data_IF_131480985626
#
_entry.id   IF_131480985626
#
_cell.length_a   1.000
_cell.length_b   1.000
_cell.length_c   1.000
_cell.angle_alpha   90.00
_cell.angle_beta   90.00
_cell.angle_gamma   90.00
#
_symmetry.space_group_name_H-M   'P 1'
#
loop_
_entity.id
_entity.type
_entity.pdbx_description
1 polymer ?
#
# COMPACT_ATOMS: atom_id res chain seq x y z
N UNK A 1 39.36 -12.25 17.74
CA UNK A 1 38.16 -11.22 17.19
C UNK A 1 38.21 -10.40 16.24
N UNK A 2 39.97 -9.60 15.38
CA UNK A 2 39.85 -8.86 14.44
C UNK A 2 39.37 -9.77 13.09
N UNK A 3 39.97 -10.96 12.85
CA UNK A 3 40.03 -11.48 11.92
C UNK A 3 38.63 -12.04 11.08
N UNK A 4 37.87 -12.57 12.44
CA UNK A 4 36.42 -12.79 11.77
C UNK A 4 35.22 -11.10 11.78
N UNK A 5 36.07 -10.46 12.69
CA UNK A 5 35.36 -8.90 12.20
C UNK A 5 35.70 -8.80 10.62
N UNK A 6 36.31 -8.86 10.50
CA UNK A 6 37.11 -8.58 8.64
C UNK A 6 36.22 -9.29 7.75
N UNK A 7 36.17 -10.53 8.48
CA UNK A 7 35.74 -11.49 7.06
C UNK A 7 33.84 -11.22 7.21
N UNK A 8 33.53 -11.26 8.27
CA UNK A 8 31.83 -10.84 8.42
C UNK A 8 31.75 -9.41 7.65
N UNK A 9 32.29 -8.32 8.23
CA UNK A 9 32.40 -6.59 7.19
C UNK A 9 32.19 -7.23 5.83
N UNK A 10 33.33 -8.16 4.92
CA UNK A 10 33.25 -8.47 3.78
C UNK A 10 32.54 -9.17 3.19
N UNK A 11 32.06 -10.29 3.86
CA UNK A 11 31.11 -11.36 3.55
C UNK A 11 29.44 -9.92 3.62
N UNK A 12 29.41 -9.10 4.77
CA UNK A 12 28.29 -8.57 4.46
C UNK A 12 28.08 -7.39 3.76
N UNK A 13 29.43 -6.92 3.06
CA UNK A 13 29.67 -6.25 2.24
C UNK A 13 29.39 -6.70 0.31
N UNK A 14 29.97 -8.07 0.14
CA UNK A 14 29.49 -9.24 -0.71
C UNK A 14 27.94 -9.71 -1.09
N UNK A 15 27.33 -9.79 0.37
CA UNK A 15 25.88 -10.35 0.43
C UNK A 15 25.21 -8.79 0.13
N UNK A 16 25.29 -7.48 0.40
CA UNK A 16 24.57 -6.71 -0.24
C UNK A 16 25.07 -6.41 -1.43
N UNK A 17 26.00 -5.88 -2.08
CA UNK A 17 26.50 -5.82 -3.54
C UNK A 17 25.23 -6.55 -4.41
N UNK A 18 25.38 -8.39 -3.88
CA UNK A 18 24.95 -9.47 -5.10
C UNK A 18 23.42 -9.78 -4.10
N UNK A 19 22.96 -9.47 -3.14
CA UNK A 19 21.43 -9.86 -3.03
C UNK A 19 21.40 -8.90 -1.81
N UNK A 20 20.33 -7.62 -2.39
CA UNK A 20 19.55 -6.71 -1.64
C UNK A 20 17.97 -7.85 -0.45
N UNK A 21 17.95 -8.69 -0.50
CA UNK A 21 16.77 -9.37 0.54
C UNK A 21 17.51 -9.71 1.84
N UNK A 22 18.43 -10.13 1.95
CA UNK A 22 19.27 -10.33 3.18
C UNK A 22 19.11 -10.00 4.00
N UNK A 23 18.72 -8.57 3.94
CA UNK A 23 18.89 -7.35 5.27
C UNK A 23 17.34 -7.08 5.92
N UNK A 24 16.37 -8.41 5.10
CA UNK A 24 15.23 -8.22 6.21
C UNK A 24 15.03 -10.04 6.74
N UNK A 25 16.00 -10.64 6.53
CA UNK A 25 16.30 -12.13 7.57
C UNK A 25 17.09 -11.64 8.98
N UNK A 26 17.79 -11.01 8.43
CA UNK A 26 18.98 -10.20 9.67
C UNK A 26 18.39 -10.43 11.15
N UNK A 27 17.42 -10.00 11.25
CA UNK A 27 17.06 -9.83 12.49
C UNK A 27 16.87 -11.04 13.19
N UNK A 28 16.57 -12.50 12.92
CA UNK A 28 16.47 -13.82 13.28
C UNK A 28 17.99 -14.13 13.58
N UNK A 29 19.05 -13.37 12.45
CA UNK A 29 20.39 -14.30 12.37
C UNK A 29 21.18 -13.25 13.56
N UNK A 30 21.02 -12.24 13.82
CA UNK A 30 21.31 -11.48 15.03
C UNK A 30 21.30 -11.86 16.53
N UNK A 31 20.22 -12.33 16.88
CA UNK A 31 19.62 -12.98 18.24
C UNK A 31 20.42 -14.16 17.89
N UNK A 32 20.48 -15.12 16.98
CA UNK A 32 21.21 -15.91 17.04
C UNK A 32 22.70 -15.75 17.29
N UNK A 33 23.25 -15.28 16.70
CA UNK A 33 24.66 -14.94 16.53
C UNK A 33 25.64 -14.04 17.34
N UNK A 34 24.71 -13.18 17.73
CA UNK A 34 24.91 -12.53 19.08
C UNK A 34 26.31 -11.13 18.67
N UNK A 35 25.32 -10.66 17.32
CA UNK A 35 26.63 -9.74 16.73
C UNK A 35 26.11 -8.29 17.03
N UNK A 36 27.37 -7.10 17.20
CA UNK A 36 27.16 -6.06 17.85
C UNK A 36 25.85 -5.00 17.19
N UNK A 37 24.89 -4.29 17.70
CA UNK A 37 23.67 -3.67 17.53
C UNK A 37 24.00 -3.37 16.21
N UNK A 38 23.24 -3.98 14.79
CA UNK A 38 23.38 -3.62 13.73
C UNK A 38 22.15 -2.65 14.08
N UNK A 39 22.04 -1.64 14.34
CA UNK A 39 20.83 -0.88 14.02
C UNK A 39 20.43 -0.51 12.04
N UNK A 40 19.62 -0.60 11.78
CA UNK A 40 18.55 -0.43 10.47
C UNK A 40 19.06 1.17 10.56
N UNK A 41 19.86 0.99 9.40
CA UNK A 41 20.21 2.28 8.88
C UNK A 41 18.82 2.97 7.54
N UNK A 42 18.23 3.45 8.13
CA UNK A 42 17.05 4.08 6.79
C UNK A 42 17.51 5.03 5.62
N UNK A 43 17.62 4.45 4.11
CA UNK A 43 17.87 4.94 3.05
C UNK A 43 18.17 6.81 3.33
N UNK A 44 17.35 7.53 3.90
CA UNK A 44 17.49 8.51 4.27
C UNK A 44 18.38 9.09 4.90
N UNK A 45 19.23 8.25 5.69
CA UNK A 45 20.23 8.64 7.07
C UNK A 45 21.40 8.31 5.90
N UNK A 46 21.52 7.51 4.91
CA UNK A 46 22.68 6.97 4.03
C UNK A 46 22.89 8.49 3.00
N UNK A 47 21.73 9.01 2.71
CA UNK A 47 21.56 9.56 1.51
C UNK A 47 21.96 11.20 1.99
N UNK A 48 21.50 11.22 3.23
CA UNK A 48 21.71 12.87 4.00
C UNK A 48 22.64 13.80 3.81
N UNK A 49 23.67 14.13 3.18
CA UNK A 49 23.96 14.88 2.66
C UNK A 49 23.39 15.25 1.33
N UNK A 50 23.15 13.98 0.25
CA UNK A 50 22.68 15.07 -0.54
C UNK A 50 20.92 15.14 -0.48
N UNK A 51 20.19 15.29 0.84
CA UNK A 51 18.99 15.58 0.89
C UNK A 51 19.16 16.40 1.33
N UNK A 52 20.38 17.09 2.43
CA UNK A 52 20.68 18.34 2.51
C UNK A 52 20.88 19.02 1.25
N UNK A 53 21.37 18.82 0.35
CA UNK A 53 21.86 19.95 -0.76
C UNK A 53 20.64 19.92 -1.74
N UNK A 54 19.99 19.23 -1.53
CA UNK A 54 18.52 19.10 -2.51
C UNK A 54 17.53 20.14 -1.44
N UNK A 55 17.61 19.61 -0.19
CA UNK A 55 16.87 20.67 0.25
C UNK A 55 17.04 22.32 0.49
N UNK A 56 18.62 22.47 0.34
CA UNK A 56 19.02 23.69 0.07
C UNK A 56 18.44 24.50 -0.50
N UNK A 57 18.24 23.39 -2.08
CA UNK A 57 17.48 24.71 -3.28
C UNK A 57 16.62 24.52 -4.06
N UNK A 58 15.32 23.19 -3.75
CA UNK A 58 13.91 22.79 -3.82
C UNK A 58 13.47 22.73 -2.67
N UNK A 59 13.54 22.92 -1.11
CA UNK A 59 12.41 22.77 -0.27
C UNK A 59 11.36 23.58 -0.30
N UNK A 60 10.15 23.93 0.11
CA UNK A 60 9.87 22.46 0.68
C UNK A 60 9.75 21.27 -0.67
N UNK A 61 10.09 20.00 -0.80
CA UNK A 61 9.58 19.10 -1.70
C UNK A 61 9.87 17.47 -1.08
N UNK A 62 9.02 16.87 -1.55
CA UNK A 62 9.00 15.44 -1.64
C UNK A 62 10.25 14.36 -2.24
N UNK A 63 10.76 13.92 -1.74
CA UNK A 63 11.79 12.77 -2.58
C UNK A 63 11.52 11.33 -2.13
N UNK A 64 11.89 10.38 -3.23
CA UNK A 64 11.68 9.34 -3.24
C UNK A 64 12.73 8.71 -3.75
N UNK A 65 12.83 7.41 -2.78
CA UNK A 65 14.12 6.42 -2.57
C UNK A 65 13.45 4.89 -3.59
N UNK A 66 13.71 5.15 -5.42
CA UNK A 66 13.38 3.98 -6.18
C UNK A 66 14.19 2.58 -5.66
N UNK A 67 15.20 2.70 -5.25
CA UNK A 67 15.29 1.07 -4.97
C UNK A 67 14.33 0.34 -3.51
N UNK A 68 14.36 1.51 -2.44
CA UNK A 68 13.57 1.24 -1.39
C UNK A 68 12.12 0.52 -1.84
N UNK A 69 11.77 1.05 -3.12
CA UNK A 69 10.60 0.72 -4.01
C UNK A 69 10.42 -0.51 -4.71
N UNK A 70 11.63 -1.03 -5.44
CA UNK A 70 12.02 -2.06 -6.17
C UNK A 70 12.16 -2.92 -5.26
N UNK A 71 12.48 -3.08 -3.59
CA UNK A 71 12.96 -4.21 -2.41
C UNK A 71 11.21 -4.85 -2.02
N UNK A 72 10.96 -3.43 -2.00
CA UNK A 72 9.34 -3.70 -1.51
C UNK A 72 8.62 -4.34 -2.50
N UNK A 73 8.36 -4.26 -3.72
CA UNK A 73 8.24 -5.36 -4.88
C UNK A 73 8.66 -6.45 -4.77
N UNK A 74 9.63 -6.52 -4.96
CA UNK A 74 10.65 -8.05 -4.77
C UNK A 74 9.99 -8.62 -3.47
N UNK A 75 10.12 -8.39 -2.57
CA UNK A 75 9.68 -8.99 -1.36
C UNK A 75 7.70 -9.36 -1.66
N UNK A 76 7.08 -9.18 -2.37
CA UNK A 76 5.61 -9.87 -2.27
C UNK A 76 6.10 -10.46 -3.43
N UNK A 77 6.46 -10.25 -4.36
CA UNK A 77 7.08 -11.14 -5.58
C UNK A 77 7.90 -12.32 -5.33
N UNK A 78 8.40 -12.65 -3.81
CA UNK A 78 8.37 -13.85 -3.57
C UNK A 78 7.70 -14.64 -3.03
N UNK A 79 6.38 -13.85 -2.77
CA UNK A 79 5.61 -15.07 -1.93
C UNK A 79 5.25 -16.18 -2.64
N UNK A 80 5.15 -17.41 -2.29
CA UNK A 80 4.55 -18.55 -3.41
C UNK A 80 3.04 -18.83 -3.21
N UNK A 81 2.55 -18.07 -2.64
CA UNK A 81 0.60 -17.96 -2.61
C UNK A 81 0.50 -16.97 -3.69
N UNK A 82 1.32 -15.35 -3.81
CA UNK A 82 0.40 -14.35 -4.36
C UNK A 82 0.75 -14.76 -6.07
N UNK A 83 -0.26 -14.51 -6.81
CA UNK A 83 0.05 -14.95 -8.18
C UNK A 83 0.04 -13.65 -8.49
N UNK A 84 -0.31 -12.54 -8.97
CA UNK A 84 -1.13 -11.15 -8.78
C UNK A 84 -0.40 -9.81 -8.35
N UNK A 85 0.32 -8.66 -8.62
CA UNK A 85 0.68 -7.92 -7.77
C UNK A 85 -0.13 -6.64 -8.63
N UNK A 86 -0.92 -5.90 -7.90
CA UNK A 86 -1.71 -4.79 -8.41
C UNK A 86 -0.84 -3.44 -7.36
N UNK A 87 -0.29 -2.59 -8.31
CA UNK A 87 0.11 -1.44 -7.53
C UNK A 87 -1.38 -0.30 -7.38
N UNK A 88 -1.97 -0.48 -6.16
CA UNK A 88 -2.81 0.59 -6.38
C UNK A 88 -2.29 2.14 -6.34
N UNK A 89 -2.71 2.76 -7.42
CA UNK A 89 -1.95 4.50 -8.45
C UNK A 89 -2.37 4.98 -7.41
N UNK A 90 -3.57 5.49 -7.12
CA UNK A 90 -3.94 6.47 -6.11
C UNK A 90 -3.19 6.60 -4.57
N UNK A 91 -2.53 5.59 -4.87
CA UNK A 91 -1.12 5.77 -3.34
C UNK A 91 -0.33 7.06 -3.36
N UNK A 92 0.43 6.96 -4.91
CA UNK A 92 1.08 7.68 -5.70
C UNK A 92 1.12 7.90 -6.92
N UNK A 93 0.52 8.49 -7.81
CA UNK A 93 0.69 8.13 -9.52
C UNK A 93 1.75 8.88 -10.08
N UNK A 94 2.69 9.64 -9.48
CA UNK A 94 3.77 9.99 -9.77
C UNK A 94 4.69 8.88 -10.87
N UNK A 95 5.05 9.57 -12.08
CA UNK A 95 5.56 8.84 -13.54
C UNK A 95 6.75 7.62 -12.77
N UNK A 96 7.89 8.34 -12.28
CA UNK A 96 8.81 7.74 -11.83
C UNK A 96 8.74 6.52 -10.97
N UNK A 97 7.66 6.55 -10.21
CA UNK A 97 7.34 5.38 -9.34
C UNK A 97 6.44 4.38 -9.67
N UNK A 98 5.53 4.71 -10.74
CA UNK A 98 5.07 3.67 -11.94
C UNK A 98 5.92 3.59 -12.42
N UNK A 99 7.01 3.81 -13.10
CA UNK A 99 8.08 3.12 -13.91
C UNK A 99 8.76 2.33 -13.52
N UNK A 100 9.15 2.33 -12.02
CA UNK A 100 10.13 1.97 -11.31
C UNK A 100 9.00 0.59 -10.59
N UNK A 101 7.93 0.14 -10.46
CA UNK A 101 7.05 -0.82 -10.10
C UNK A 101 6.90 -1.50 -11.42
N UNK A 102 6.89 -0.83 -12.53
CA UNK A 102 6.27 -1.67 -13.64
C UNK A 102 7.41 -2.56 -14.23
N UNK A 103 8.70 -2.04 -13.81
CA UNK A 103 10.03 -2.33 -14.32
C UNK A 103 10.30 -3.58 -13.32
N UNK A 104 9.62 -3.53 -12.22
CA UNK A 104 9.62 -5.41 -11.60
C UNK A 104 8.45 -5.88 -11.51
N UNK A 105 7.48 -5.80 -12.61
CA UNK A 105 6.79 -6.46 -13.38
C UNK A 105 5.60 -6.53 -12.51
N UNK A 106 4.97 -5.25 -12.02
CA UNK A 106 4.00 -4.96 -11.23
C UNK A 106 2.69 -4.50 -12.33
N UNK A 107 1.30 -4.84 -11.80
CA UNK A 107 -0.07 -4.76 -12.36
C UNK A 107 -0.40 -3.34 -11.91
N UNK A 108 -1.40 -2.43 -12.26
CA UNK A 108 -2.07 -1.22 -11.80
C UNK A 108 -3.47 -1.27 -11.75
N UNK A 109 -4.06 -1.20 -10.05
CA UNK A 109 -5.10 -1.17 -10.10
C UNK A 109 -5.37 0.52 -9.82
N UNK A 110 -6.60 1.06 -10.51
CA UNK A 110 -7.03 2.20 -11.08
C UNK A 110 -8.48 2.59 -10.16
N UNK A 111 -8.88 3.63 -9.43
CA UNK A 111 -9.80 3.94 -9.19
C UNK A 111 -11.25 4.94 -10.11
N UNK A 112 -10.39 5.21 -11.03
CA UNK A 112 -10.96 6.58 -11.41
C UNK A 112 -10.41 5.98 -13.43
N UNK A 113 -11.30 6.49 -14.25
CA UNK A 113 -10.96 6.51 -15.50
C UNK A 113 -9.80 7.18 -16.06
N UNK A 114 -9.63 8.59 -15.37
CA UNK A 114 -8.22 9.26 -15.25
C UNK A 114 -6.99 8.65 -15.02
N UNK A 115 -7.04 7.56 -14.10
CA UNK A 115 -6.12 6.40 -13.74
C UNK A 115 -5.66 6.05 -14.70
N UNK A 116 -6.88 5.43 -15.27
CA UNK A 116 -6.43 4.59 -16.38
C UNK A 116 -6.08 5.18 -17.33
N UNK A 117 -6.00 6.28 -18.07
CA UNK A 117 -5.68 6.97 -19.00
C UNK A 117 -4.46 7.46 -18.41
N UNK A 118 -4.36 7.99 -17.23
CA UNK A 118 -2.51 8.34 -16.95
C UNK A 118 -1.36 7.38 -17.09
N UNK A 119 -2.21 5.91 -16.93
CA UNK A 119 -0.90 4.87 -17.15
C UNK A 119 -0.86 4.10 -18.48
N UNK A 120 -1.92 4.59 -19.20
CA UNK A 120 -2.17 4.55 -21.24
C UNK A 120 -1.27 5.35 -21.26
N UNK A 121 -0.80 6.31 -20.98
CA UNK A 121 -0.12 7.64 -21.35
C UNK A 121 1.36 7.31 -21.08
N UNK A 122 1.14 7.13 -19.59
CA UNK A 122 2.66 6.43 -19.69
C UNK A 122 3.37 4.93 -20.52
N UNK A 123 2.30 4.43 -20.71
CA UNK A 123 2.88 2.97 -21.31
C UNK A 123 1.76 2.59 -22.33
N UNK A 124 1.92 3.47 -23.03
CA UNK A 124 1.13 2.80 -24.63
C UNK A 124 0.68 1.69 -24.71
N UNK A 125 1.99 0.53 -24.70
CA UNK A 125 1.85 -0.83 -25.11
C UNK A 125 1.21 -1.57 -23.69
N UNK A 126 1.06 -1.48 -22.87
CA UNK A 126 0.54 -2.10 -21.23
C UNK A 126 -0.24 -2.90 -21.66
N UNK A 127 -0.32 -4.11 -21.41
CA UNK A 127 -1.61 -5.58 -21.52
C UNK A 127 -2.96 -5.21 -20.85
N UNK A 128 -3.88 -5.07 -21.52
CA UNK A 128 -5.40 -4.24 -20.89
C UNK A 128 -5.61 -5.20 -19.10
N UNK A 129 -4.96 -6.89 -19.47
CA UNK A 129 -5.20 -7.98 -18.56
C UNK A 129 -4.04 -7.46 -17.31
N UNK A 130 -3.41 -6.39 -17.50
CA UNK A 130 -2.58 -5.83 -16.62
C UNK A 130 -2.92 -4.58 -15.40
N UNK A 131 -4.37 -3.80 -16.10
CA UNK A 131 -4.93 -3.02 -15.58
C UNK A 131 -6.31 -3.45 -14.82
N UNK A 132 -6.58 -3.28 -13.97
CA UNK A 132 -7.65 -3.21 -12.93
C UNK A 132 -8.34 -1.96 -12.04
N UNK A 133 -9.80 -1.87 -13.32
CA UNK A 133 -10.25 -0.96 -13.00
C UNK A 133 -11.46 -1.43 -11.65
N UNK A 134 -11.36 -0.58 -10.15
CA UNK A 134 -12.08 -1.11 -9.39
C UNK A 134 -12.76 0.47 -8.29
N UNK A 135 -13.68 0.62 -9.08
CA UNK A 135 -14.27 2.42 -8.35
C UNK A 135 -15.45 2.01 -7.99
N UNK A 136 -15.33 3.06 -6.71
CA UNK A 136 -16.47 2.89 -6.18
C UNK A 136 -17.50 4.63 -6.63
N UNK A 137 -18.40 3.91 -6.68
CA UNK A 137 -19.47 5.14 -6.69
C UNK A 137 -19.32 6.36 -8.03
N UNK A 138 -18.47 5.16 -8.99
CA UNK A 138 -18.24 6.13 -10.56
C UNK A 138 -19.64 5.84 -11.41
N UNK A 139 -19.37 6.79 -12.27
CA UNK A 139 -20.61 6.98 -13.00
C UNK A 139 -20.51 5.32 -14.52
N UNK A 140 -22.05 5.65 -15.03
CA UNK A 140 -21.57 4.55 -15.74
C UNK A 140 -20.62 4.83 -16.98
N UNK A 141 -20.65 5.60 -17.32
CA UNK A 141 -19.48 6.57 -18.95
C UNK A 141 -18.18 5.81 -18.15
N UNK A 142 -17.69 6.27 -17.14
CA UNK A 142 -16.45 5.62 -16.76
C UNK A 142 -16.27 4.13 -16.80
N UNK A 143 -17.04 3.27 -16.83
CA UNK A 143 -17.39 1.56 -16.58
C UNK A 143 -17.80 1.49 -18.47
N UNK A 144 -18.22 2.42 -19.33
CA UNK A 144 -18.11 2.02 -20.61
C UNK A 144 -16.73 2.19 -21.17
N UNK A 145 -15.99 3.49 -20.54
CA UNK A 145 -14.56 3.40 -21.13
C UNK A 145 -13.57 2.51 -20.45
N UNK A 146 -13.67 2.03 -19.16
CA UNK A 146 -12.88 0.72 -18.89
C UNK A 146 -12.88 -0.45 -19.75
N UNK A 147 -14.42 -0.88 -20.12
CA UNK A 147 -14.78 -1.89 -21.16
C UNK A 147 -14.27 -1.45 -22.11
N UNK A 148 -14.45 -0.43 -22.77
CA UNK A 148 -13.54 -0.40 -23.90
C UNK A 148 -11.79 -0.12 -24.51
N UNK A 149 -11.56 -0.04 -23.23
CA UNK A 149 -9.99 -0.34 -22.82
C UNK A 149 -9.64 -1.88 -22.61
N UNK A 150 -10.89 -2.60 -22.69
CA UNK A 150 -10.36 -4.29 -22.60
C UNK A 150 -9.99 -4.34 -21.35
N UNK A 151 -9.64 -3.27 -20.04
CA UNK A 151 -9.46 -3.53 -18.53
C UNK A 151 -10.68 -4.53 -18.13
N UNK A 152 -9.84 -5.46 -16.64
CA UNK A 152 -10.62 -5.99 -15.95
C UNK A 152 -11.48 -5.19 -14.82
N UNK A 153 -12.46 -5.23 -14.89
CA UNK A 153 -13.72 -4.49 -14.06
C UNK A 153 -14.10 -4.95 -13.13
N UNK A 154 -14.02 -4.11 -12.05
CA UNK A 154 -14.93 -4.33 -10.54
C UNK A 154 -15.97 -3.93 -10.31
N UNK A 155 -16.91 -4.57 -10.34
CA UNK A 155 -18.71 -4.17 -9.55
C UNK A 155 -18.85 -4.35 -7.93
N UNK A 156 -18.92 -3.17 -6.93
CA UNK A 156 -18.89 -2.93 -6.04
C UNK A 156 -20.16 -2.93 -5.68
N UNK A 157 -21.31 -2.50 -6.02
CA UNK A 157 -22.22 -2.35 -5.79
C UNK A 157 -23.62 -3.65 -6.49
N UNK A 158 -24.67 -3.65 -5.74
CA UNK A 158 -25.98 -3.63 -6.72
C UNK A 158 -26.73 -2.95 -7.96
N UNK A 159 -26.05 -1.69 -7.88
CA UNK A 159 -26.70 -0.59 -8.88
C UNK A 159 -26.37 -0.56 -10.20
N UNK A 160 -25.39 -0.96 -10.62
CA UNK A 160 -24.44 -1.55 -11.41
C UNK A 160 -25.23 -2.94 -12.40
N UNK A 161 -25.38 -3.86 -11.63
CA UNK A 161 -26.04 -5.17 -11.91
C UNK A 161 -27.80 -4.87 -12.36
N UNK A 162 -28.37 -3.92 -11.34
CA UNK A 162 -29.91 -3.86 -11.65
C UNK A 162 -30.06 -2.78 -12.88
N UNK A 163 -29.32 -1.52 -13.31
CA UNK A 163 -29.76 -0.98 -14.01
C UNK A 163 -29.03 -0.57 -14.98
N UNK A 164 -27.95 -1.32 -15.30
CA UNK A 164 -26.89 -1.33 -16.34
C UNK A 164 -26.93 -2.29 -17.29
N UNK A 165 -28.00 -3.73 -17.20
CA UNK A 165 -27.72 -4.80 -17.59
C UNK A 165 -27.24 -4.85 -19.54
N UNK A 166 -27.20 -3.67 -20.31
CA UNK A 166 -27.12 -3.25 -21.31
C UNK A 166 -25.79 -3.21 -21.53
N UNK A 167 -25.00 -2.37 -20.40
CA UNK A 167 -23.06 -2.73 -20.38
C UNK A 167 -22.99 -3.58 -20.00
N UNK A 168 -23.53 -4.59 -19.16
CA UNK A 168 -23.28 -5.71 -18.49
C UNK A 168 -23.10 -6.79 -19.12
N UNK A 169 -24.03 -7.09 -20.39
CA UNK A 169 -24.58 -8.43 -21.19
C UNK A 169 -23.17 -8.67 -21.67
N UNK A 170 -23.20 -10.71 -21.48
CA UNK A 170 -22.27 -11.02 -21.50
C UNK A 170 -20.85 -10.41 -21.34
N UNK A 171 -20.25 -9.64 -20.14
CA UNK A 171 -19.36 -9.11 -19.64
C UNK A 171 -18.51 -10.28 -19.04
N UNK A 172 -17.31 -10.25 -18.71
CA UNK A 172 -16.28 -10.74 -17.89
C UNK A 172 -16.29 -9.61 -16.96
N UNK A 173 -16.48 -10.01 -15.36
CA UNK A 173 -16.76 -8.64 -14.26
C UNK A 173 -15.65 -9.29 -13.16
N UNK A 174 -15.23 -9.02 -11.73
CA UNK A 174 -14.81 -9.27 -11.02
C UNK A 174 -15.91 -8.50 -10.17
N UNK A 175 -16.31 -9.70 -8.63
CA UNK A 175 -17.46 -8.88 -7.78
C UNK A 175 -16.56 -8.14 -6.76
N UNK A 176 -16.80 -7.30 -5.98
CA UNK A 176 -16.68 -7.04 -4.46
C UNK A 176 -17.01 -7.26 -3.70
N UNK A 177 -17.32 -7.78 -2.51
CA UNK A 177 -17.59 -8.88 -1.81
C UNK A 177 -17.31 -8.01 -0.61
N UNK A 178 -18.38 -7.22 0.32
CA UNK A 178 -18.22 -7.15 1.83
C UNK A 178 -17.68 -8.19 2.48
N UNK A 179 -16.76 -7.98 3.00
CA UNK A 179 -15.85 -9.40 3.98
C UNK A 179 -17.07 -9.16 5.56
N UNK A 180 -18.04 -8.41 5.97
CA UNK A 180 -18.24 -8.23 6.91
C UNK A 180 -18.05 -7.86 8.36
N UNK A 181 -16.52 -7.61 8.26
CA UNK A 181 -15.62 -7.83 9.14
C UNK A 181 -14.39 -6.81 8.45
N UNK A 182 -13.81 -6.32 9.31
CA UNK A 182 -12.86 -4.90 9.01
C UNK A 182 -11.56 -4.65 9.80
N UNK A 183 -10.51 -4.39 9.63
CA UNK A 183 -9.26 -3.68 10.61
C UNK A 183 -8.96 -2.29 10.03
N UNK A 184 -8.55 -1.73 10.94
CA UNK A 184 -7.81 -0.16 10.72
C UNK A 184 -7.55 0.83 11.73
N UNK A 185 -6.87 1.13 11.40
CA UNK A 185 -6.17 2.00 12.70
C UNK A 185 -6.90 3.23 12.97
N UNK A 186 -7.55 3.65 12.40
CA UNK A 186 -8.75 5.27 12.26
C UNK A 186 -10.36 4.21 11.96
N UNK A 187 -11.19 5.01 12.41
CA UNK A 187 -12.84 4.85 12.06
C UNK A 187 -13.34 5.21 10.94
N UNK A 188 -12.58 5.82 10.23
CA UNK A 188 -12.40 6.69 9.09
C UNK A 188 -11.87 5.64 7.84
N UNK A 189 -10.67 4.80 8.50
CA UNK A 189 -10.21 3.71 7.28
C UNK A 189 -10.71 2.42 7.41
N UNK A 190 -11.61 2.09 8.02
CA UNK A 190 -12.61 0.46 7.87
C UNK A 190 -12.93 0.47 6.35
N UNK A 191 -13.14 -0.64 5.96
CA UNK A 191 -13.46 -0.68 4.47
C UNK A 191 -14.67 -1.99 4.41
N UNK A 192 -15.35 -2.27 5.32
CA UNK A 192 -15.55 -3.24 5.86
C UNK A 192 -17.28 -3.51 6.89
N UNK A 193 -18.01 -3.76 6.41
CA UNK A 193 -19.52 -3.91 7.76
C UNK A 193 -20.08 -2.85 7.78
N UNK A 194 -21.30 -3.06 8.25
CA UNK A 194 -22.69 -1.95 8.08
C UNK A 194 -22.76 -0.63 7.61
N UNK A 195 -21.49 0.26 8.13
CA UNK A 195 -21.18 1.13 8.06
C UNK A 195 -20.60 2.00 6.82
N UNK A 196 -19.67 0.79 6.03
CA UNK A 196 -18.93 0.88 4.70
C UNK A 196 -19.86 0.86 3.80
N UNK A 197 -18.99 2.25 3.17
CA UNK A 197 -20.20 2.61 1.42
C UNK A 197 -19.96 0.91 0.58
N UNK A 198 -18.44 0.04 0.72
CA UNK A 198 -17.56 -0.79 0.01
C UNK A 198 -18.09 -2.01 -0.43
N UNK A 199 -18.85 -2.68 -1.70
CA UNK A 199 -19.01 -3.90 -1.50
C UNK A 199 -20.47 -4.61 -1.17
N UNK A 200 -20.38 -6.01 -1.96
CA UNK A 200 -22.03 -6.01 -2.01
C UNK A 200 -22.02 -7.22 -1.02
N UNK A 201 -23.00 -7.16 0.18
CA UNK A 201 -23.08 -7.92 0.89
C UNK A 201 -23.09 -9.28 1.13
N UNK A 202 -22.97 -10.13 1.41
CA UNK A 202 -23.64 -11.47 1.48
C UNK A 202 -25.13 -12.29 1.21
N UNK A 203 -25.59 -11.51 1.80
CA UNK A 203 -27.17 -11.29 2.07
C UNK A 203 -27.76 -10.83 0.75
N UNK A 204 -26.99 -10.28 -0.34
CA UNK A 204 -27.38 -9.74 -1.51
C UNK A 204 -26.96 -10.91 -2.67
N UNK A 205 -26.57 -12.21 -2.29
CA UNK A 205 -25.75 -12.37 -3.29
C UNK A 205 -26.86 -13.67 -4.19
N UNK A 206 -27.97 -14.26 -3.44
CA UNK A 206 -29.13 -14.71 -4.20
C UNK A 206 -29.34 -13.58 -4.98
N UNK A 207 -29.85 -11.81 -4.75
CA UNK A 207 -30.34 -11.09 -6.04
C UNK A 207 -29.34 -11.19 -7.00
N UNK A 208 -28.07 -10.88 -6.62
CA UNK A 208 -26.71 -11.02 -7.86
C UNK A 208 -26.65 -12.17 -8.72
N UNK A 209 -26.94 -13.48 -7.99
CA UNK A 209 -27.28 -14.61 -9.02
C UNK A 209 -28.37 -14.65 -10.22
N UNK A 210 -29.08 -13.90 -9.56
CA UNK A 210 -30.44 -13.95 -10.51
C UNK A 210 -30.22 -12.79 -11.61
N UNK A 211 -29.64 -11.38 -11.60
CA UNK A 211 -29.03 -10.38 -12.16
C UNK A 211 -27.69 -11.21 -13.01
N UNK A 212 -27.27 -11.84 -12.53
CA UNK A 212 -25.69 -12.55 -13.27
C UNK A 212 -26.40 -13.25 -14.12
N UNK A 213 -27.17 -13.70 -14.04
CA UNK A 213 -28.03 -15.10 -14.93
C UNK A 213 -28.69 -14.35 -16.27
N UNK A 214 -29.67 -13.10 -15.63
CA UNK A 214 -30.61 -12.51 -16.23
C UNK A 214 -29.77 -12.15 -17.38
N UNK A 215 -28.35 -11.83 -17.23
CA UNK A 215 -27.57 -10.29 -18.24
C UNK A 215 -26.29 -11.11 -18.63
N UNK A 216 -26.58 -12.54 -18.42
CA UNK A 216 -25.74 -13.66 -19.11
C UNK A 216 -23.88 -13.22 -18.69
N UNK A 217 -23.85 -12.72 -17.49
CA UNK A 217 -22.46 -11.75 -16.95
C UNK A 217 -21.88 -13.10 -16.43
N UNK A 218 -20.25 -12.92 -16.87
CA UNK A 218 -19.52 -14.06 -16.33
C UNK A 218 -18.78 -12.93 -14.82
N UNK A 219 -18.70 -13.67 -13.92
CA UNK A 219 -18.11 -13.47 -12.89
C UNK A 219 -16.83 -14.21 -12.75
N UNK A 220 -15.71 -13.82 -13.24
CA UNK A 220 -14.23 -14.39 -13.42
C UNK A 220 -13.60 -14.33 -12.23
N UNK A 221 -14.09 -13.10 -10.99
CA UNK A 221 -12.88 -13.09 -9.96
C UNK A 221 -13.99 -12.43 -8.59
N UNK A 222 -13.38 -12.74 -7.25
CA UNK A 222 -14.22 -12.27 -6.44
C UNK A 222 -13.15 -11.37 -5.91
N UNK A 223 -13.15 -10.31 -5.34
CA UNK A 223 -12.44 -9.29 -4.42
C UNK A 223 -13.10 -8.88 -3.13
N UNK A 224 -12.25 -9.15 -2.41
CA UNK A 224 -12.53 -8.01 -1.26
C UNK A 224 -11.96 -7.07 -0.62
N UNK A 225 -11.78 -6.14 0.51
CA UNK A 225 -10.67 -5.19 1.05
C UNK A 225 -11.47 -5.63 2.28
N UNK A 226 -9.93 -5.83 3.42
CA UNK A 226 -10.69 -5.85 4.73
C UNK A 226 -9.59 -4.59 5.43
N UNK A 227 -9.58 -3.49 4.98
CA UNK A 227 -8.57 -2.31 6.05
C UNK A 227 -7.44 -1.96 5.50
N UNK A 228 -6.90 -1.32 6.55
CA UNK A 228 -5.35 -0.60 5.93
C UNK A 228 -4.72 -0.41 7.01
N UNK A 229 -3.29 -0.63 6.47
CA UNK A 229 -2.25 -0.73 7.91
C UNK A 229 -2.22 -1.49 8.71
N UNK A 230 -2.38 -2.94 8.54
CA UNK A 230 -3.18 -4.50 8.84
C UNK A 230 -1.15 -4.92 9.02
N UNK A 231 -0.89 -5.04 10.10
CA UNK A 231 0.59 -5.80 10.51
C UNK A 231 0.01 -7.32 10.98
N UNK A 232 -1.09 -7.95 10.84
CA UNK A 232 -0.84 -9.36 11.32
C UNK A 232 -1.77 -10.43 9.98
N UNK A 233 -1.21 -11.07 9.77
CA UNK A 233 -1.61 -11.89 8.46
C UNK A 233 -2.85 -12.77 8.73
N UNK A 234 -3.77 -13.01 10.06
CA UNK A 234 -4.95 -13.78 9.81
C UNK A 234 -6.16 -13.25 9.00
N UNK A 235 -5.86 -11.79 8.90
CA UNK A 235 -7.33 -11.34 8.26
C UNK A 235 -7.26 -11.06 6.93
N UNK A 236 -6.56 -11.67 6.36
CA UNK A 236 -6.09 -11.58 4.67
C UNK A 236 -6.04 -13.30 4.63
N UNK A 237 -6.01 -14.11 5.88
CA UNK A 237 -6.06 -15.18 5.41
C UNK A 237 -7.84 -15.87 5.58
N UNK A 238 -8.54 -15.00 6.41
CA UNK A 238 -10.04 -14.98 6.70
C UNK A 238 -10.78 -14.46 5.43
N UNK A 239 -10.20 -13.62 4.61
CA UNK A 239 -10.83 -13.01 3.76
C UNK A 239 -10.99 -14.12 2.75
N UNK A 240 -9.42 -14.63 2.42
CA UNK A 240 -9.27 -15.93 1.36
C UNK A 240 -10.28 -16.82 1.44
N UNK A 241 -10.41 -17.29 2.73
CA UNK A 241 -10.81 -18.48 3.00
C UNK A 241 -12.93 -18.09 2.67
N UNK A 242 -13.03 -16.82 3.38
CA UNK A 242 -14.24 -16.47 2.76
C UNK A 242 -14.81 -16.41 0.98
N UNK A 243 -13.85 -15.70 0.36
CA UNK A 243 -13.92 -15.48 -1.03
C UNK A 243 -13.95 -16.64 -1.84
N UNK A 244 -12.94 -17.76 -1.38
CA UNK A 244 -12.57 -19.08 -2.12
C UNK A 244 -13.83 -19.83 -1.63
N UNK A 245 -14.31 -19.70 -0.38
CA UNK A 245 -15.98 -20.68 -0.26
C UNK A 245 -16.60 -19.84 -1.34
N UNK A 246 -17.14 -18.70 -1.52
CA UNK A 246 -18.54 -18.31 -2.34
C UNK A 246 -18.61 -18.23 -3.59
N UNK A 247 -16.96 -19.16 -4.27
CA UNK A 247 -16.55 -19.46 -5.63
C UNK A 247 -17.72 -20.79 -6.15
N UNK A 248 -18.14 -20.99 -5.41
CA UNK A 248 -19.15 -22.67 -5.41
C UNK A 248 -20.38 -22.09 -6.13
N UNK A 249 -20.52 -20.76 -5.64
CA UNK A 249 -22.08 -20.34 -6.48
C UNK A 249 -21.20 -19.29 -8.24
N UNK A 250 -20.39 -19.14 -8.26
CA UNK A 250 -19.78 -18.92 -9.52
C UNK A 250 -18.45 -19.82 -9.88
N UNK A 251 -18.97 -20.53 -10.74
CA UNK A 251 -18.05 -21.73 -11.68
C UNK A 251 -16.75 -21.31 -12.35
N UNK A 252 -17.15 -20.37 -12.97
CA UNK A 252 -16.13 -19.46 -13.95
C UNK A 252 -15.18 -18.35 -13.37
N UNK A 253 -15.09 -18.18 -12.12
CA UNK A 253 -13.93 -17.71 -10.95
C UNK A 253 -12.55 -18.52 -11.02
N UNK A 254 -11.92 -17.86 -11.29
CA UNK A 254 -10.50 -18.05 -11.43
C UNK A 254 -9.69 -17.51 -10.62
N UNK A 255 -9.83 -16.34 -10.05
CA UNK A 255 -8.90 -15.66 -8.95
C UNK A 255 -9.72 -14.79 -8.03
N UNK A 256 -9.09 -14.98 -6.43
CA UNK A 256 -9.88 -13.90 -5.19
C UNK A 256 -8.56 -13.05 -5.59
N UNK A 257 -9.24 -11.70 -5.13
CA UNK A 257 -8.31 -10.31 -4.86
C UNK A 257 -8.53 -9.71 -3.82
N UNK A 258 -7.64 -9.63 -2.40
CA UNK A 258 -7.60 -9.81 -1.59
C UNK A 258 -7.18 -8.36 -0.79
N UNK A 259 -7.13 -7.36 -1.89
CA UNK A 259 -7.17 -6.16 -2.22
C UNK A 259 -5.55 -5.69 -1.06
N UNK A 260 -6.02 -4.39 -0.91
CA UNK A 260 -4.49 -3.52 -0.31
C UNK A 260 -4.51 -3.96 0.83
N UNK A 261 -4.02 -2.83 1.85
CA UNK A 261 -4.25 -2.76 3.48
C UNK A 261 -2.63 -3.19 3.97
N UNK A 262 -1.63 -4.18 3.45
CA UNK A 262 -0.57 -3.93 3.94
C UNK A 262 0.21 -3.05 5.01
N UNK A 263 0.05 -3.14 6.33
CA UNK A 263 0.77 -2.01 6.82
C UNK A 263 2.55 -2.10 6.83
N UNK A 264 2.63 -1.03 7.21
CA UNK A 264 4.25 -0.61 7.43
C UNK A 264 4.00 -0.57 9.19
N UNK A 265 5.74 -0.47 9.64
CA UNK A 265 5.86 0.21 11.30
C UNK A 265 5.42 1.35 10.88
N UNK A 266 4.49 2.14 11.82
CA UNK A 266 4.78 3.83 11.61
C UNK A 266 5.50 3.88 12.51
N UNK A 267 5.21 3.50 13.98
CA UNK A 267 5.64 3.67 15.48
C UNK A 267 6.65 2.65 15.94
N UNK A 268 7.59 3.11 16.76
CA UNK A 268 8.30 2.63 17.54
C UNK A 268 7.35 2.07 18.59
N UNK A 269 8.36 -0.09 18.38
CA UNK A 269 7.32 -0.88 19.03
C UNK A 269 6.34 -1.53 18.18
N UNK A 270 6.16 -1.13 17.49
CA UNK A 270 5.28 -1.59 16.23
C UNK A 270 6.17 -3.00 15.81
N UNK A 271 5.53 -4.26 15.26
CA UNK A 271 6.22 -5.30 15.17
C UNK A 271 5.71 -5.10 13.41
N UNK A 272 6.51 -5.54 12.47
CA UNK A 272 6.78 -5.56 11.07
C UNK A 272 5.33 -6.91 10.54
N UNK A 273 4.74 -6.93 9.28
CA UNK A 273 3.95 -8.05 9.51
C UNK A 273 5.07 -9.00 8.53
N UNK A 274 4.67 -9.67 9.55
CA UNK A 274 5.08 -11.37 9.17
C UNK A 274 4.55 -12.03 7.34
N UNK A 275 5.47 -12.08 6.56
CA UNK A 275 5.46 -12.09 5.48
C UNK A 275 5.59 -13.65 5.11
N UNK A 276 6.56 -14.32 6.03
CA UNK A 276 6.18 -15.97 6.29
C UNK A 276 4.88 -16.48 6.55
N UNK A 277 4.61 -16.10 7.19
CA UNK A 277 3.61 -16.54 8.33
C UNK A 277 2.43 -16.15 7.32
N UNK A 278 2.03 -15.29 6.61
CA UNK A 278 1.07 -14.79 5.46
C UNK A 278 1.40 -15.54 4.31
N UNK A 279 2.34 -16.17 3.92
CA UNK A 279 1.94 -16.89 2.35
C UNK A 279 2.11 -18.03 2.78
N UNK A 280 1.95 -18.71 4.09
CA UNK A 280 2.16 -20.36 4.49
C UNK A 280 0.71 -20.16 4.56
N UNK A 281 0.08 -19.12 5.29
CA UNK A 281 -1.66 -19.12 5.47
C UNK A 281 -2.65 -18.72 4.11
N UNK A 282 -1.86 -18.81 3.18
CA UNK A 282 -2.65 -18.45 1.83
C UNK A 282 -2.36 -19.43 1.08
N UNK A 283 -1.20 -20.11 0.82
CA UNK A 283 -0.43 -21.36 0.48
C UNK A 283 -1.72 -22.66 0.88
N UNK A 284 -1.92 -22.90 1.98
CA UNK A 284 -2.96 -23.33 2.57
C UNK A 284 -4.20 -23.21 1.90
N UNK A 285 -4.82 -21.83 1.46
CA UNK A 285 -5.73 -21.73 1.07
C UNK A 285 -5.42 -22.55 -0.41
N UNK A 286 -4.89 -21.97 -1.54
CA UNK A 286 -4.46 -22.22 -2.29
C UNK A 286 -4.22 -23.83 -2.69
N UNK A 287 -4.00 -24.79 -1.67
CA UNK A 287 -3.93 -25.80 -1.39
C UNK A 287 -5.29 -26.49 -1.72
N UNK A 288 -6.45 -25.85 -0.94
CA UNK A 288 -7.64 -26.38 -1.08
C UNK A 288 -8.34 -25.95 -2.09
N UNK A 289 -7.72 -24.95 -2.35
CA UNK A 289 -8.51 -24.53 -4.00
C UNK A 289 -7.18 -24.17 -4.82
N UNK A 290 -6.66 -25.04 -5.60
CA UNK A 290 -5.44 -24.92 -6.49
C UNK A 290 -6.25 -24.31 -7.94
N UNK A 291 -7.35 -24.53 -8.26
CA UNK A 291 -7.33 -23.17 -9.24
C UNK A 291 -7.35 -21.92 -9.25
N UNK A 292 -7.54 -21.59 -7.93
CA UNK A 292 -7.42 -20.39 -7.97
C UNK A 292 -6.09 -19.73 -7.71
N UNK A 293 -6.13 -18.19 -8.61
CA UNK A 293 -5.03 -17.29 -8.20
C UNK A 293 -5.76 -16.56 -7.16
N UNK A 294 -4.34 -16.20 -6.68
CA UNK A 294 -4.69 -14.94 -5.19
C UNK A 294 -3.96 -13.32 -5.64
N UNK A 295 -4.38 -12.42 -5.57
CA UNK A 295 -4.20 -11.76 -6.20
C UNK A 295 -3.60 -10.53 -4.71
N UNK A 296 -3.14 -9.66 -5.17
CA UNK A 296 -3.16 -8.83 -3.77
C UNK A 296 -2.69 -7.03 -4.57
N UNK A 297 -3.41 -5.83 -3.90
CA UNK A 297 -3.46 -4.39 -4.35
C UNK A 297 -2.98 -3.51 -3.84
N UNK A 298 -1.65 -3.86 -3.47
CA UNK A 298 -0.84 -3.10 -2.05
C UNK A 298 -0.58 -1.58 -2.85
N UNK A 299 -1.20 -0.46 -2.26
CA UNK A 299 -0.36 0.70 -2.65
C UNK A 299 0.56 1.35 -1.86
N UNK A 300 0.18 1.54 -0.03
CA UNK A 300 0.82 2.02 0.53
C UNK A 300 2.25 1.63 1.04
N UNK A 301 2.58 0.42 1.02
CA UNK A 301 3.44 -0.81 0.84
C UNK A 301 4.40 0.02 0.56
N UNK A 302 4.13 -0.34 -1.27
CA UNK A 302 5.59 -0.05 -1.77
C UNK A 302 6.44 1.39 -2.02
N UNK A 303 5.48 2.09 -1.33
CA UNK A 303 6.14 3.80 -1.68
C UNK A 303 6.24 4.95 -0.26
N UNK A 304 5.67 3.94 1.19
CA UNK A 304 5.92 5.40 2.18
C UNK A 304 6.92 4.87 2.74
N UNK A 305 7.50 4.08 3.10
CA UNK A 305 8.62 4.17 3.38
C UNK A 305 9.83 4.54 2.74
N UNK A 306 9.81 4.67 0.90
CA UNK A 306 10.56 5.46 -0.08
C UNK A 306 10.73 6.83 0.15
N UNK A 307 9.46 7.45 1.10
CA UNK A 307 9.38 8.93 0.90
C UNK A 307 9.84 9.51 1.71
N UNK A 308 10.31 11.00 1.42
CA UNK A 308 10.22 11.55 2.85
C UNK A 308 9.77 13.25 2.65
N UNK A 309 9.65 14.48 2.97
CA UNK A 309 9.23 16.14 2.99
C UNK A 309 10.24 16.26 3.42
N UNK A 310 10.91 17.00 2.55
CA UNK A 310 12.38 17.92 3.17
C UNK A 310 11.59 19.29 2.94
N UNK A 311 11.60 19.75 4.47
CA UNK A 311 11.38 21.34 4.70
C UNK A 311 12.59 22.20 5.72
N UNK A 312 12.68 23.56 5.35
CA UNK A 312 13.47 24.06 6.59
C UNK A 312 12.54 24.82 7.14
N UNK A 313 13.34 24.36 8.56
CA UNK A 313 12.45 25.09 9.59
C UNK A 313 13.09 27.19 9.57
N UNK A 314 12.02 27.70 9.95
CA UNK A 314 10.98 28.97 9.40
C UNK A 314 12.03 30.01 10.75
N UNK A 315 10.80 29.34 11.47
CA UNK A 315 11.30 30.06 13.02
C UNK A 315 10.87 28.90 14.13
N UNK A 316 11.25 29.60 15.75
CA UNK A 316 11.12 28.67 16.80
C UNK A 316 10.67 29.87 17.57
N UNK A 317 9.40 29.10 18.42
CA UNK A 317 9.17 30.19 19.45
C UNK A 317 8.93 29.56 20.61
N UNK A 318 8.69 29.89 21.90
CA UNK A 318 7.95 29.49 23.28
C UNK A 318 6.89 30.23 23.43
N UNK A 319 6.10 29.32 24.12
CA UNK A 319 4.95 29.76 24.85
C UNK A 319 4.20 28.95 25.99
N UNK A 320 4.78 29.47 27.02
CA UNK A 320 4.85 28.98 28.16
C UNK A 320 5.71 27.80 28.42
N UNK A 321 5.71 26.49 28.38
CA UNK A 321 6.06 25.72 28.84
C UNK A 321 6.27 24.76 27.19
N UNK A 322 5.48 25.17 26.39
CA UNK A 322 5.94 24.29 24.96
C UNK A 322 6.49 24.88 23.92
N UNK A 323 7.53 24.66 23.48
CA UNK A 323 7.78 24.81 22.55
C UNK A 323 7.52 24.63 20.99
N UNK A 324 7.56 25.37 19.86
CA UNK A 324 6.97 25.56 18.45
C UNK A 324 8.73 25.56 17.48
N UNK A 325 8.37 24.66 16.61
CA UNK A 325 9.49 24.18 15.80
C UNK A 325 8.49 24.79 14.35
N UNK A 326 8.32 25.74 14.05
CA UNK A 326 7.56 26.28 12.26
C UNK A 326 8.29 25.87 11.21
N UNK A 327 7.76 25.26 10.02
CA UNK A 327 8.39 25.14 8.77
C UNK A 327 7.89 25.59 8.18
N UNK A 328 8.25 25.47 6.67
CA UNK A 328 8.07 26.66 5.55
C UNK A 328 6.67 25.67 4.92
N UNK A 329 6.28 24.36 5.14
CA UNK A 329 5.12 23.63 5.11
C UNK A 329 4.30 23.07 5.92
N UNK A 330 3.06 22.47 5.43
CA UNK A 330 2.57 22.15 6.82
C UNK A 330 1.22 20.98 6.24
N UNK A 331 0.10 20.86 6.76
CA UNK A 331 -0.86 19.79 6.82
C UNK A 331 -1.30 19.88 5.19
N UNK A 332 -1.18 20.45 4.33
CA UNK A 332 -1.35 20.69 3.12
C UNK A 332 -0.05 19.78 2.09
N UNK A 333 1.17 19.46 2.20
CA UNK A 333 1.67 18.44 2.06
C UNK A 333 1.38 17.52 2.53
N UNK A 334 1.36 17.54 3.89
CA UNK A 334 0.83 16.32 4.89
C UNK A 334 -0.45 15.95 6.06
N UNK A 335 -1.66 15.98 5.41
CA UNK A 335 -3.15 16.03 5.78
C UNK A 335 -2.92 14.80 6.96
N UNK A 336 -2.09 13.98 7.08
CA UNK A 336 -2.28 12.54 7.78
C UNK A 336 -1.94 12.81 9.21
N UNK A 337 -1.30 13.62 9.97
CA UNK A 337 -1.31 14.11 11.07
C UNK A 337 -2.27 14.63 11.75
N UNK A 338 -3.37 15.65 11.29
CA UNK A 338 -3.91 16.79 11.60
C UNK A 338 -5.21 15.86 11.00
N UNK A 339 -5.62 15.03 10.30
CA UNK A 339 -6.95 14.39 10.13
C UNK A 339 -6.92 13.23 10.74
N UNK A 340 -5.99 12.27 11.01
CA UNK A 340 -5.85 10.75 11.27
C UNK A 340 -5.19 10.90 12.93
N UNK A 341 -4.49 12.10 13.24
CA UNK A 341 -3.46 11.62 14.35
C UNK A 341 -2.33 10.71 13.80
N UNK A 342 -2.32 10.37 13.07
CA UNK A 342 -1.33 9.68 12.23
C UNK A 342 0.23 10.00 12.53
N UNK A 343 1.26 9.04 12.89
CA UNK A 343 2.21 9.55 13.25
C UNK A 343 3.10 9.53 12.20
N UNK A 344 3.73 10.57 12.11
CA UNK A 344 5.22 10.31 11.02
C UNK A 344 6.66 10.97 11.95
N UNK A 345 7.55 10.21 11.83
CA UNK A 345 8.75 10.47 12.19
C UNK A 345 9.50 11.47 11.53
N UNK A 346 9.93 12.10 12.41
CA UNK A 346 10.72 13.53 12.29
C UNK A 346 11.80 14.03 12.86
N UNK A 347 13.11 14.41 12.28
CA UNK A 347 13.90 14.12 11.89
C UNK A 347 15.04 15.71 12.10
N UNK A 348 15.63 16.01 13.10
CA UNK A 348 16.51 17.26 12.42
C UNK A 348 17.39 16.89 11.69
N UNK A 349 17.41 16.38 10.16
CA UNK A 349 18.40 16.24 9.02
C UNK A 349 20.08 16.98 9.38
N UNK A 350 19.87 18.49 9.74
CA UNK A 350 20.81 19.00 9.95
C UNK A 350 21.78 18.98 10.94
N UNK A 351 20.76 18.24 11.92
CA UNK A 351 21.75 18.09 13.44
C UNK A 351 21.56 16.39 13.94
N UNK A 352 21.23 15.56 12.58
CA UNK A 352 20.79 14.20 12.81
C UNK A 352 21.66 13.50 14.55
N UNK A 353 23.23 13.67 14.28
CA UNK A 353 23.84 13.26 15.16
C UNK A 353 23.91 13.77 16.19
N UNK A 354 23.02 14.73 16.78
CA UNK A 354 23.51 15.52 18.12
C UNK A 354 22.63 15.13 18.80
N UNK A 355 22.62 15.26 20.43
CA UNK A 355 22.05 15.05 21.34
C UNK A 355 20.91 16.07 20.97
N UNK A 356 19.36 15.12 21.49
CA UNK A 356 17.67 16.16 22.16
C UNK A 356 18.76 17.07 22.77
N UNK A 357 18.42 18.00 22.48
CA UNK A 357 18.18 19.47 23.23
C UNK A 357 16.70 18.92 24.01
N UNK A 358 15.32 19.01 23.64
CA UNK A 358 13.95 18.67 24.29
C UNK A 358 13.24 18.28 23.25
N UNK A 359 12.02 18.53 23.26
CA UNK A 359 10.72 18.54 22.84
C UNK A 359 10.14 19.37 22.06
N UNK A 360 9.39 19.33 20.72
CA UNK A 360 9.32 20.47 19.96
C UNK A 360 8.01 20.40 19.74
N UNK A 361 6.53 20.81 19.85
CA UNK A 361 5.45 20.45 18.14
C UNK A 361 6.10 21.44 17.06
N UNK A 362 6.17 20.28 15.80
CA UNK A 362 6.47 20.98 14.52
C UNK A 362 5.01 21.14 14.03
N UNK A 363 5.14 22.33 13.46
CA UNK A 363 3.92 23.27 12.54
C UNK A 363 4.15 23.98 11.54
N UNK A 364 3.08 24.07 10.37
CA UNK A 364 3.16 24.39 9.72
C UNK A 364 2.75 26.18 9.75
N UNK A 365 2.70 26.96 8.53
CA UNK A 365 2.39 28.20 8.49
C UNK A 365 1.11 28.68 8.01
N UNK A 366 0.25 27.05 8.14
CA UNK A 366 -1.14 27.72 7.95
C UNK A 366 -1.59 28.14 8.82
N UNK A 367 -2.63 29.11 8.59
CA UNK A 367 -3.67 29.87 9.74
C UNK A 367 -4.92 28.73 10.20
N UNK A 368 -4.53 27.78 10.58
CA UNK A 368 -5.53 26.81 11.17
C UNK A 368 -4.43 26.26 12.29
N UNK A 369 -5.19 25.91 13.63
CA UNK A 369 -4.83 25.50 14.77
C UNK A 369 -4.29 23.98 14.42
N UNK A 370 -5.46 22.79 13.47
CA UNK A 370 -4.80 21.27 13.41
C UNK A 370 -3.45 21.68 12.30
N UNK A 371 -2.62 22.93 12.06
CA UNK A 371 -1.95 22.67 10.99
C UNK A 371 -0.09 21.62 11.60
N UNK A 372 -0.57 21.19 12.40
CA UNK A 372 0.68 20.45 13.12
C UNK A 372 0.97 18.80 12.52
N UNK A 373 2.42 18.68 11.77
CA UNK A 373 2.72 17.80 11.82
C UNK A 373 3.53 16.78 12.97
N UNK A 374 3.41 17.22 13.92
CA UNK A 374 3.98 16.06 14.81
C UNK A 374 3.92 17.23 16.48
N UNK A 375 3.32 16.30 17.77
CA UNK A 375 3.63 16.87 18.72
C UNK A 375 4.49 15.83 19.59
N UNK A 376 5.54 16.70 20.43
CA UNK A 376 6.56 16.51 21.47
C UNK A 376 7.57 15.57 20.41
N UNK A 377 8.07 16.23 19.27
CA UNK A 377 9.44 15.57 18.24
C UNK A 377 10.38 15.89 18.87
#
# INVERSE_FOLDING_TARGET
ESQANKLCQKLHHLLIENNPQIFYYSKSWHEEFGAPSNRFIPWWEVERDRLLNLAGNHSPCYVYHSPTQALRAQQLLQLGAIDQLFYAIKANPHESILRTLEAQGLNFECVSIQELEHIRAIFPDIASKRLLFTPNFAPKAEYQAAFAMDCLVTIDSLHPLEHWGDLLNHREIILRIDPGTGAGHHKHVSTAGNESKFGITQEDLPHVLQLIHKHHIKVIGLHAHSGSGILTPDLWQQTAAMLASLTMHFPEVRSINLGGGLGIVEKPGQQPLDFSALDAQLLAIKNNYPHLEIWLEPGRFFVAESGVILAKVTQCKEKGKVRFVGIETGMNSLIRPALYGAYHEIVNLSRLFEEKAGFAHVVGPICESGDTLGYER
#
